data_IF_352630092898
#
_entry.id   IF_352630092898
#
_cell.length_a   1.000
_cell.length_b   1.000
_cell.length_c   1.000
_cell.angle_alpha   90.00
_cell.angle_beta   90.00
_cell.angle_gamma   90.00
#
_symmetry.space_group_name_H-M   'P 1'
#
loop_
_entity.id
_entity.type
_entity.pdbx_description
1 polymer ?
#
# COMPACT_ATOMS: atom_id res chain seq x y z
N UNK A 1 -21.41 41.08 -37.47
CA UNK A 1 -21.84 41.66 -35.71
C UNK A 1 -23.24 41.94 -35.74
N UNK A 2 -24.28 41.16 -35.63
CA UNK A 2 -25.72 41.62 -35.78
C UNK A 2 -25.84 42.90 -34.49
N UNK A 3 -26.46 43.44 -34.87
CA UNK A 3 -26.72 44.71 -33.82
C UNK A 3 -27.90 44.04 -32.96
N UNK A 4 -27.73 43.75 -31.32
CA UNK A 4 -28.39 43.03 -30.63
C UNK A 4 -29.68 44.34 -30.40
N UNK A 5 -31.03 44.06 -30.55
CA UNK A 5 -32.39 45.13 -30.69
C UNK A 5 -32.81 45.14 -29.20
N UNK A 6 -32.14 45.39 -27.98
CA UNK A 6 -32.51 45.68 -27.15
C UNK A 6 -33.36 45.59 -26.40
N UNK A 7 -34.32 46.81 -27.42
CA UNK A 7 -35.40 47.44 -27.56
C UNK A 7 -36.99 46.28 -28.11
N UNK A 8 -36.20 45.55 -28.99
CA UNK A 8 -37.08 44.72 -29.49
C UNK A 8 -37.04 43.30 -28.64
N UNK A 9 -35.97 43.16 -28.00
CA UNK A 9 -36.06 42.07 -27.27
C UNK A 9 -36.72 42.16 -26.00
N UNK A 10 -37.11 43.62 -25.19
CA UNK A 10 -37.48 43.91 -24.69
C UNK A 10 -39.24 43.89 -24.57
N UNK A 11 -39.46 44.49 -25.70
CA UNK A 11 -40.95 44.46 -26.02
C UNK A 11 -41.44 43.14 -26.24
N UNK A 12 -40.64 41.90 -26.56
CA UNK A 12 -40.68 40.87 -26.68
C UNK A 12 -41.48 39.80 -25.07
N UNK A 13 -40.14 40.38 -24.34
CA UNK A 13 -40.56 39.83 -23.03
C UNK A 13 -41.76 40.63 -22.60
N UNK A 14 -42.22 41.75 -22.67
CA UNK A 14 -43.27 42.16 -22.41
C UNK A 14 -44.48 41.26 -23.01
N UNK A 15 -44.07 41.05 -24.16
CA UNK A 15 -45.20 39.75 -24.84
C UNK A 15 -45.52 38.60 -24.58
N UNK A 16 -44.37 38.02 -24.13
CA UNK A 16 -44.45 37.00 -23.30
C UNK A 16 -44.76 37.01 -21.65
N UNK A 17 -44.87 38.19 -20.81
CA UNK A 17 -45.63 37.75 -19.99
C UNK A 17 -47.15 38.78 -19.86
N UNK A 18 -47.78 38.85 -21.22
CA UNK A 18 -49.07 38.74 -21.80
C UNK A 18 -49.42 40.20 -21.22
N UNK A 19 -48.18 41.31 -21.39
CA UNK A 19 -48.16 42.68 -21.00
C UNK A 19 -48.24 43.28 -22.63
N UNK A 20 -49.49 44.25 -22.50
CA UNK A 20 -48.79 45.21 -24.03
C UNK A 20 -48.26 46.34 -24.03
N UNK A 21 -47.02 45.84 -24.37
CA UNK A 21 -45.83 46.86 -24.58
C UNK A 21 -46.46 48.76 -24.57
N UNK A 22 -47.36 48.75 -25.76
CA UNK A 22 -48.02 50.49 -25.79
C UNK A 22 -49.05 51.18 -25.21
N UNK A 23 -49.97 50.16 -24.66
CA UNK A 23 -50.93 50.72 -23.99
C UNK A 23 -50.39 51.13 -22.71
N UNK A 24 -49.61 49.86 -21.42
CA UNK A 24 -49.06 50.19 -20.76
C UNK A 24 -48.47 52.11 -20.06
N UNK A 25 -49.00 52.56 -19.15
CA UNK A 25 -48.08 53.59 -18.80
C UNK A 25 -46.70 53.39 -18.25
N UNK A 26 -46.30 54.56 -18.64
CA UNK A 26 -44.26 54.39 -18.58
C UNK A 26 -43.83 53.87 -17.07
N UNK A 27 -44.73 54.91 -15.73
CA UNK A 27 -44.43 54.23 -14.69
C UNK A 27 -44.61 52.51 -14.74
N UNK A 28 -45.40 51.93 -15.00
CA UNK A 28 -45.76 50.53 -14.50
C UNK A 28 -45.09 49.76 -15.91
N UNK A 29 -44.47 50.17 -17.22
CA UNK A 29 -42.72 49.38 -17.64
C UNK A 29 -41.91 49.73 -16.87
N UNK A 30 -41.38 50.71 -15.98
CA UNK A 30 -40.34 51.04 -15.39
C UNK A 30 -40.68 49.95 -14.15
N UNK A 31 -42.19 50.02 -13.89
CA UNK A 31 -42.05 48.58 -12.51
C UNK A 31 -41.74 47.65 -13.25
N UNK A 32 -42.04 47.03 -13.90
CA UNK A 32 -41.72 45.51 -14.96
C UNK A 32 -39.85 45.44 -14.95
N UNK A 33 -39.51 46.04 -15.74
CA UNK A 33 -38.50 46.25 -15.95
C UNK A 33 -37.48 46.20 -14.74
N UNK A 34 -37.71 47.30 -13.81
CA UNK A 34 -37.00 47.09 -12.20
C UNK A 34 -37.66 45.80 -12.08
N UNK A 35 -38.22 45.23 -11.81
CA UNK A 35 -38.61 43.80 -11.06
C UNK A 35 -37.58 43.03 -12.04
N UNK A 36 -37.40 42.49 -12.86
CA UNK A 36 -36.78 42.17 -14.14
C UNK A 36 -35.30 42.05 -13.84
N UNK A 37 -34.53 43.54 -13.34
CA UNK A 37 -33.58 43.39 -13.33
C UNK A 37 -32.67 43.09 -12.19
N UNK A 38 -34.08 43.57 -10.86
CA UNK A 38 -33.77 42.50 -9.63
C UNK A 38 -33.79 41.14 -9.72
N UNK A 39 -34.35 40.59 -10.77
CA UNK A 39 -34.78 39.24 -10.39
C UNK A 39 -32.85 38.61 -11.72
N UNK A 40 -32.89 39.34 -12.22
CA UNK A 40 -31.51 39.06 -13.01
C UNK A 40 -29.99 39.14 -12.19
N UNK A 41 -30.26 40.32 -11.02
CA UNK A 41 -29.44 40.39 -9.89
C UNK A 41 -29.53 39.35 -9.23
N UNK A 42 -30.22 39.10 -8.53
CA UNK A 42 -30.59 38.11 -7.85
C UNK A 42 -29.86 36.22 -8.71
N UNK A 43 -30.50 36.34 -9.71
CA UNK A 43 -29.66 35.06 -10.40
C UNK A 43 -28.33 35.27 -10.93
N UNK A 44 -27.74 36.43 -11.02
CA UNK A 44 -26.89 36.70 -11.04
C UNK A 44 -25.70 36.19 -9.73
N UNK A 45 -25.97 36.42 -9.00
CA UNK A 45 -25.68 36.17 -7.43
C UNK A 45 -25.46 34.50 -7.11
N UNK A 46 -26.76 34.38 -7.55
CA UNK A 46 -27.01 32.60 -7.02
C UNK A 46 -26.07 32.29 -8.11
N UNK A 47 -26.04 32.34 -9.76
CA UNK A 47 -24.96 31.56 -10.50
C UNK A 47 -23.39 32.11 -10.12
N UNK A 48 -23.28 33.04 -9.65
CA UNK A 48 -22.18 33.39 -8.85
C UNK A 48 -21.43 32.48 -7.83
N UNK A 49 -22.33 32.07 -6.74
CA UNK A 49 -22.00 31.07 -5.76
C UNK A 49 -22.04 30.02 -5.56
N UNK A 50 -22.78 29.35 -7.23
CA UNK A 50 -22.78 28.11 -7.63
C UNK A 50 -21.19 27.77 -8.20
N UNK A 51 -20.79 28.59 -8.94
CA UNK A 51 -19.48 28.88 -9.37
C UNK A 51 -18.37 28.84 -8.69
N UNK A 52 -18.52 29.66 -7.40
CA UNK A 52 -17.70 29.75 -6.23
C UNK A 52 -17.31 28.37 -5.53
N UNK A 53 -18.57 27.85 -5.31
CA UNK A 53 -18.74 26.36 -4.84
C UNK A 53 -18.42 25.41 -5.62
N UNK A 54 -18.38 25.24 -7.26
CA UNK A 54 -17.95 24.52 -8.11
C UNK A 54 -16.21 24.76 -7.94
N UNK A 55 -16.10 26.06 -8.25
CA UNK A 55 -14.43 26.08 -8.58
C UNK A 55 -13.85 25.06 -6.73
N UNK A 56 -14.52 25.59 -5.98
CA UNK A 56 -13.52 24.94 -4.37
C UNK A 56 -13.58 23.32 -4.59
N UNK A 57 -14.99 22.91 -5.10
CA UNK A 57 -14.69 21.55 -5.46
C UNK A 57 -13.87 21.04 -6.32
N UNK A 58 -13.78 21.88 -7.91
CA UNK A 58 -12.42 21.53 -8.40
C UNK A 58 -11.14 21.44 -7.48
N UNK A 59 -10.51 22.22 -6.75
CA UNK A 59 -9.88 22.27 -6.33
C UNK A 59 -9.31 21.57 -5.05
N UNK A 60 -10.75 21.13 -4.29
CA UNK A 60 -10.30 19.90 -3.79
C UNK A 60 -10.30 18.48 -4.36
N UNK A 61 -10.80 18.52 -5.61
CA UNK A 61 -10.77 17.39 -6.73
C UNK A 61 -9.44 17.61 -7.00
N UNK A 62 -8.03 18.16 -7.33
CA UNK A 62 -7.10 18.47 -7.65
C UNK A 62 -5.74 18.21 -6.47
N UNK A 63 -6.28 18.78 -5.41
CA UNK A 63 -5.76 18.72 -4.44
C UNK A 63 -5.75 17.00 -3.64
N UNK A 64 -7.00 16.01 -4.22
CA UNK A 64 -7.10 14.47 -3.35
C UNK A 64 -6.30 14.30 -4.96
N UNK A 65 -6.15 14.21 -5.40
CA UNK A 65 -5.57 13.64 -7.17
C UNK A 65 -4.16 14.32 -6.85
N UNK A 66 -3.41 15.33 -6.56
CA UNK A 66 -1.83 15.33 -6.39
C UNK A 66 -1.59 14.48 -5.09
N UNK A 67 -2.24 14.37 -3.67
CA UNK A 67 -2.09 13.43 -3.07
C UNK A 67 -2.25 12.00 -3.10
N UNK A 68 -2.80 11.37 -3.90
CA UNK A 68 -2.68 10.65 -5.00
C UNK A 68 -1.53 10.11 -5.72
N UNK A 69 -0.80 10.75 -6.59
CA UNK A 69 0.08 10.63 -7.48
C UNK A 69 1.58 11.05 -6.71
N UNK A 70 1.38 11.86 -5.23
CA UNK A 70 2.66 11.88 -4.85
C UNK A 70 3.01 10.14 -3.76
N UNK A 71 1.80 9.41 -3.38
CA UNK A 71 1.39 8.36 -2.87
C UNK A 71 1.61 7.43 -3.82
N UNK A 72 1.72 7.41 -4.98
CA UNK A 72 2.16 6.40 -6.10
C UNK A 72 3.26 6.11 -6.20
N UNK A 73 4.03 7.76 -6.67
CA UNK A 73 5.44 8.18 -6.72
C UNK A 73 6.37 7.50 -5.16
N UNK A 74 5.79 7.89 -4.57
CA UNK A 74 6.53 7.12 -3.04
C UNK A 74 6.50 5.49 -3.15
N UNK A 75 6.05 4.77 -3.44
CA UNK A 75 5.45 3.60 -3.54
C UNK A 75 6.43 3.06 -4.73
N UNK A 76 6.96 3.71 -5.89
CA UNK A 76 7.64 3.41 -6.83
C UNK A 76 9.04 3.87 -6.67
N UNK A 77 9.46 5.03 -5.73
CA UNK A 77 10.68 5.13 -5.16
C UNK A 77 10.72 3.85 -4.50
N UNK A 78 10.63 3.77 -2.94
CA UNK A 78 10.70 2.29 -2.56
C UNK A 78 10.84 1.10 -3.62
N UNK A 79 9.92 0.35 -4.43
CA UNK A 79 9.88 -0.05 -5.50
C UNK A 79 11.19 -0.49 -6.03
N UNK A 80 12.16 0.94 -6.08
CA UNK A 80 13.10 1.24 -7.35
C UNK A 80 14.37 0.71 -6.07
N UNK A 81 14.23 1.58 -4.96
CA UNK A 81 15.23 1.07 -3.97
C UNK A 81 15.26 -0.22 -3.65
N UNK A 82 13.88 -0.93 -3.18
CA UNK A 82 13.81 -2.81 -2.78
C UNK A 82 14.43 -3.26 -4.28
N UNK A 83 14.39 -3.21 -5.41
CA UNK A 83 15.20 -3.33 -6.43
C UNK A 83 16.67 -2.58 -6.79
N UNK A 84 17.22 -1.84 -6.57
CA UNK A 84 18.74 -1.86 -6.45
C UNK A 84 19.40 -2.52 -5.10
N UNK A 85 18.88 -3.04 -3.80
CA UNK A 85 19.37 -3.63 -2.85
C UNK A 85 19.38 -5.04 -3.34
N UNK A 86 18.10 -5.60 -3.67
CA UNK A 86 18.09 -6.98 -4.54
C UNK A 86 19.22 -6.79 -5.45
N UNK A 87 19.58 -5.87 -6.66
CA UNK A 87 20.26 -5.98 -7.55
C UNK A 87 21.86 -6.12 -7.00
N UNK A 88 21.69 -5.34 -5.91
CA UNK A 88 23.13 -5.16 -5.23
C UNK A 88 23.32 -6.29 -4.44
N UNK A 89 22.38 -7.30 -3.96
CA UNK A 89 23.37 -8.33 -3.05
C UNK A 89 23.18 -9.53 -4.09
N UNK A 90 22.19 -9.67 -5.22
CA UNK A 90 22.30 -10.76 -6.37
C UNK A 90 23.72 -10.47 -6.90
N UNK A 91 24.29 -9.32 -7.15
CA UNK A 91 25.72 -9.19 -7.74
C UNK A 91 26.51 -9.28 -6.76
N UNK A 92 26.24 -9.17 -5.27
CA UNK A 92 28.05 -9.61 -4.30
C UNK A 92 27.21 -11.27 -4.06
N UNK A 93 26.32 -12.04 -4.71
CA UNK A 93 26.30 -13.42 -4.57
C UNK A 93 27.24 -13.84 -5.63
N UNK A 94 27.00 -13.38 -7.14
CA UNK A 94 27.10 -13.53 -8.29
C UNK A 94 28.90 -13.43 -8.39
N UNK A 95 29.47 -12.32 -7.84
CA UNK A 95 31.08 -12.18 -7.65
C UNK A 95 31.36 -13.39 -6.18
N UNK A 96 31.00 -13.61 -5.01
CA UNK A 96 31.62 -14.69 -4.53
C UNK A 96 31.44 -15.79 -5.17
N UNK A 97 30.21 -16.54 -5.80
CA UNK A 97 30.16 -17.78 -6.91
C UNK A 97 31.32 -17.70 -7.86
N UNK A 98 31.60 -16.38 -8.33
CA UNK A 98 32.73 -16.93 -9.41
C UNK A 98 33.80 -16.69 -8.78
N UNK A 99 34.38 -16.57 -7.33
CA UNK A 99 35.57 -16.35 -6.53
C UNK A 99 35.50 -17.75 -5.82
N UNK A 100 35.03 -18.70 -5.65
CA UNK A 100 34.64 -19.85 -5.32
C UNK A 100 34.71 -20.91 -6.35
N UNK A 101 34.50 -20.55 -7.38
CA UNK A 101 34.51 -21.41 -8.84
C UNK A 101 35.70 -20.98 -9.47
N UNK A 102 36.22 -20.20 -9.15
CA UNK A 102 37.69 -19.36 -9.86
C UNK A 102 38.74 -20.11 -8.70
N UNK A 103 38.41 -20.48 -7.57
CA UNK A 103 39.31 -21.11 -6.88
C UNK A 103 39.61 -22.44 -6.83
N UNK A 104 38.93 -23.34 -7.31
CA UNK A 104 38.54 -24.69 -7.41
C UNK A 104 38.77 -25.04 -8.91
N UNK A 105 39.69 -23.81 -9.58
CA UNK A 105 40.25 -23.94 -10.68
C UNK A 105 39.08 -24.89 -11.90
N UNK A 106 37.92 -24.56 -11.84
CA UNK A 106 37.01 -25.15 -12.81
C UNK A 106 36.99 -24.41 -14.23
N UNK A 107 36.94 -24.93 -15.24
CA UNK A 107 36.96 -24.80 -16.60
C UNK A 107 35.57 -24.19 -17.53
N UNK A 108 35.85 -23.18 -17.80
CA UNK A 108 34.59 -21.96 -18.47
C UNK A 108 35.18 -20.54 -18.82
N UNK A 109 34.76 -20.49 -19.40
CA UNK A 109 34.91 -18.83 -19.62
C UNK A 109 33.59 -17.77 -18.77
N UNK A 110 32.06 -18.60 -18.62
CA UNK A 110 31.69 -18.09 -17.96
C UNK A 110 31.12 -17.91 -16.84
N UNK A 111 30.37 -17.86 -16.12
CA UNK A 111 29.76 -17.76 -14.82
C UNK A 111 29.12 -19.37 -14.72
N UNK A 112 28.46 -19.54 -16.04
CA UNK A 112 27.63 -20.32 -16.31
C UNK A 112 27.83 -22.16 -16.62
N UNK A 113 29.14 -21.56 -17.96
CA UNK A 113 29.72 -22.80 -17.69
C UNK A 113 30.69 -23.40 -16.79
N UNK A 114 31.50 -22.37 -15.99
CA UNK A 114 32.01 -22.80 -14.94
C UNK A 114 31.01 -23.99 -13.69
N UNK A 115 29.51 -23.66 -13.60
CA UNK A 115 28.66 -23.77 -12.68
C UNK A 115 28.27 -25.18 -13.33
N UNK A 116 28.18 -25.37 -14.75
CA UNK A 116 28.16 -26.45 -15.42
C UNK A 116 28.71 -27.70 -15.25
N UNK A 117 29.87 -27.29 -15.35
CA UNK A 117 31.46 -28.11 -15.37
C UNK A 117 30.96 -28.79 -14.26
N UNK A 118 31.06 -27.76 -13.21
CA UNK A 118 31.19 -28.60 -11.50
C UNK A 118 29.84 -29.23 -11.42
N UNK A 119 28.84 -29.06 -11.45
CA UNK A 119 27.79 -30.28 -11.80
C UNK A 119 27.63 -31.44 -12.42
N UNK A 120 28.45 -31.33 -13.95
CA UNK A 120 29.07 -32.43 -14.28
C UNK A 120 30.22 -33.49 -13.37
N UNK A 121 30.92 -32.93 -12.97
CA UNK A 121 31.82 -33.21 -12.07
C UNK A 121 31.76 -33.75 -10.95
N UNK A 122 30.39 -33.32 -10.34
CA UNK A 122 29.67 -33.32 -9.24
C UNK A 122 28.86 -35.06 -9.63
N UNK A 123 28.51 -35.32 -10.80
CA UNK A 123 27.25 -36.43 -11.21
C UNK A 123 28.52 -37.36 -11.52
N UNK A 124 29.75 -37.22 -11.91
CA UNK A 124 30.81 -37.71 -12.35
C UNK A 124 31.27 -38.20 -11.14
N UNK A 125 31.31 -37.31 -9.62
CA UNK A 125 31.80 -38.29 -8.46
C UNK A 125 30.97 -38.98 -7.53
N UNK A 126 29.79 -38.89 -7.85
CA UNK A 126 28.32 -39.54 -7.26
C UNK A 126 28.27 -41.06 -8.49
N UNK A 127 28.41 -40.68 -9.03
CA UNK A 127 28.52 -42.22 -10.03
C UNK A 127 29.79 -42.85 -9.71
N UNK A 128 30.69 -42.38 -9.88
CA UNK A 128 32.27 -43.14 -9.18
C UNK A 128 31.80 -43.33 -8.29
N UNK A 129 31.37 -42.91 -6.95
CA UNK A 129 30.82 -42.99 -5.67
C UNK A 129 29.73 -44.31 -5.15
N UNK A 130 29.01 -44.55 -6.29
CA UNK A 130 28.12 -45.38 -6.34
C UNK A 130 28.22 -46.55 -7.00
N UNK A 131 29.41 -46.64 -7.86
CA UNK A 131 30.08 -47.89 -8.44
C UNK A 131 30.85 -48.02 -7.08
N UNK A 132 31.97 -47.72 -6.36
CA UNK A 132 32.93 -47.93 -5.60
C UNK A 132 32.20 -48.30 -4.47
N UNK A 133 30.64 -48.23 -4.00
CA UNK A 133 29.82 -48.79 -3.21
C UNK A 133 29.34 -49.89 -3.70
N UNK A 134 29.02 -50.54 -4.87
CA UNK A 134 28.60 -51.37 -5.93
C UNK A 134 29.63 -52.80 -5.69
N UNK A 135 31.21 -52.08 -5.51
CA UNK A 135 32.82 -52.87 -5.51
C UNK A 135 32.51 -53.16 -3.95
N UNK A 136 32.64 -52.16 -3.62
CA UNK A 136 32.59 -52.40 -1.75
C UNK A 136 31.56 -53.41 -0.68
N UNK A 137 30.53 -53.82 -2.07
CA UNK A 137 29.72 -55.00 -1.47
C UNK A 137 29.88 -56.04 -2.25
N UNK A 138 31.13 -55.90 -2.97
CA UNK A 138 31.69 -57.65 -3.47
C UNK A 138 33.16 -58.07 -2.89
N UNK A 139 33.91 -57.25 -2.01
CA UNK A 139 35.17 -57.66 -1.28
C UNK A 139 34.81 -57.25 0.05
N UNK A 140 35.51 -58.61 0.74
CA UNK A 140 35.15 -58.87 1.81
C UNK A 140 34.53 -58.86 3.05
N UNK A 141 34.11 -60.33 4.02
CA UNK A 141 35.20 -60.63 4.41
C UNK A 141 35.74 -59.80 5.61
N UNK A 142 34.79 -58.42 5.95
CA UNK A 142 35.25 -57.88 7.12
C UNK A 142 34.12 -56.87 7.74
N UNK A 143 32.98 -57.71 7.48
CA UNK A 143 31.73 -56.89 7.41
C UNK A 143 31.12 -56.16 9.27
N UNK A 144 32.08 -57.06 10.22
CA UNK A 144 31.81 -56.56 11.49
C UNK A 144 32.46 -55.37 12.15
N UNK A 145 33.60 -55.18 11.38
CA UNK A 145 34.16 -53.61 11.71
C UNK A 145 33.47 -52.92 11.16
N UNK A 146 32.58 -52.81 9.66
CA UNK A 146 32.32 -51.84 9.03
C UNK A 146 30.55 -51.29 9.57
N UNK A 147 29.84 -52.64 10.03
CA UNK A 147 28.48 -52.28 11.11
C UNK A 147 29.04 -51.59 12.22
N UNK A 148 29.90 -51.55 12.68
CA UNK A 148 30.07 -50.82 14.07
C UNK A 148 30.35 -48.75 13.53
N UNK A 149 31.54 -49.16 12.61
CA UNK A 149 31.56 -47.42 12.17
C UNK A 149 30.35 -47.14 11.67
N UNK A 150 29.82 -47.70 10.99
CA UNK A 150 28.61 -47.16 10.23
C UNK A 150 27.37 -46.79 11.41
N UNK A 151 27.30 -47.69 12.69
CA UNK A 151 26.51 -47.19 13.84
C UNK A 151 26.93 -46.26 14.75
N UNK A 152 28.55 -45.98 14.62
CA UNK A 152 29.23 -44.99 14.88
C UNK A 152 28.96 -43.55 14.63
N UNK A 153 28.42 -43.44 13.07
CA UNK A 153 28.31 -42.38 12.02
C UNK A 153 26.52 -42.07 12.44
N UNK A 154 25.98 -43.42 12.48
CA UNK A 154 24.27 -42.93 12.51
C UNK A 154 24.42 -42.38 13.86
N UNK A 155 25.24 -43.06 15.01
CA UNK A 155 25.21 -42.03 16.27
C UNK A 155 24.85 -40.89 16.27
N UNK A 156 26.27 -40.55 15.57
CA UNK A 156 27.20 -38.80 15.36
C UNK A 156 25.65 -38.20 14.39
N UNK A 157 25.26 -38.53 12.92
CA UNK A 157 24.36 -38.01 12.66
C UNK A 157 23.21 -37.50 13.34
N UNK A 158 22.63 -38.93 14.47
CA UNK A 158 21.56 -38.74 14.75
C UNK A 158 21.61 -37.82 16.39
N UNK A 159 22.89 -37.68 16.36
CA UNK A 159 23.44 -36.73 17.53
C UNK A 159 23.40 -35.27 16.94
N UNK A 160 23.80 -35.09 15.78
CA UNK A 160 23.77 -33.74 15.33
C UNK A 160 22.62 -33.33 14.91
N UNK A 161 21.41 -34.29 14.15
CA UNK A 161 20.37 -33.64 14.24
C UNK A 161 19.67 -33.76 15.17
N UNK A 162 19.88 -34.02 16.40
CA UNK A 162 18.92 -33.62 17.54
C UNK A 162 19.25 -32.33 17.94
N UNK A 163 20.92 -31.96 17.83
CA UNK A 163 21.50 -30.87 17.96
C UNK A 163 20.59 -29.55 16.73
N UNK A 164 20.68 -30.06 16.15
CA UNK A 164 19.48 -28.94 15.13
C UNK A 164 18.46 -28.83 15.01
N UNK A 165 17.82 -29.62 15.60
CA UNK A 165 16.45 -30.00 16.33
C UNK A 165 16.12 -28.50 17.33
N UNK A 166 16.84 -28.59 18.22
CA UNK A 166 17.16 -27.63 19.22
C UNK A 166 17.20 -26.61 18.91
N UNK A 167 18.19 -26.02 18.29
CA UNK A 167 19.00 -25.04 17.65
C UNK A 167 17.59 -24.50 16.65
N UNK A 168 16.81 -25.03 16.02
CA UNK A 168 15.53 -24.41 15.34
C UNK A 168 14.99 -24.06 16.31
N UNK A 169 14.20 -24.73 17.55
CA UNK A 169 13.69 -24.78 18.45
C UNK A 169 13.99 -23.29 19.27
N UNK A 170 15.41 -23.21 19.09
CA UNK A 170 15.60 -21.80 20.16
C UNK A 170 15.95 -20.94 18.89
N UNK A 171 15.65 -20.92 17.65
CA UNK A 171 15.43 -20.07 16.55
C UNK A 171 14.48 -19.73 16.37
N UNK A 172 13.52 -20.41 16.56
CA UNK A 172 11.79 -19.87 16.85
C UNK A 172 11.59 -19.15 17.88
N UNK A 173 12.08 -19.42 18.96
CA UNK A 173 11.81 -18.91 20.38
C UNK A 173 12.29 -17.65 19.74
N UNK A 174 13.31 -17.51 19.92
CA UNK A 174 14.06 -16.00 19.32
C UNK A 174 12.96 -15.38 18.22
N UNK A 175 12.82 -16.03 17.07
CA UNK A 175 12.12 -14.82 16.34
C UNK A 175 10.57 -14.95 16.68
N UNK A 176 10.14 -15.79 17.55
CA UNK A 176 8.81 -14.86 18.61
C UNK A 176 9.01 -13.59 19.28
N UNK A 177 10.13 -13.90 19.93
CA UNK A 177 10.17 -12.82 21.06
C UNK A 177 10.56 -11.25 20.38
N UNK A 178 11.08 -11.38 19.19
CA UNK A 178 11.72 -10.68 18.11
C UNK A 178 9.85 -10.17 17.49
N UNK A 179 9.21 -10.81 17.35
CA UNK A 179 8.06 -10.17 16.85
C UNK A 179 7.20 -9.67 17.78
N UNK A 180 6.63 -10.28 18.93
CA UNK A 180 6.46 -9.54 19.82
C UNK A 180 6.81 -8.19 20.62
N UNK A 181 7.88 -8.19 20.20
CA UNK A 181 8.91 -7.22 20.26
C UNK A 181 8.79 -5.64 19.52
N UNK A 182 8.64 -6.01 17.65
CA UNK A 182 8.15 -5.48 16.69
C UNK A 182 6.80 -4.84 17.24
N UNK A 183 5.64 -6.05 17.13
CA UNK A 183 4.28 -5.37 17.35
C UNK A 183 4.21 -4.51 18.42
N UNK A 184 4.67 -4.63 19.69
CA UNK A 184 5.33 -3.28 20.48
C UNK A 184 5.52 -2.37 20.70
N UNK A 185 6.56 -2.46 19.48
CA UNK A 185 7.17 -0.90 18.79
C UNK A 185 5.68 -0.50 18.11
N UNK A 186 5.37 -0.86 17.51
CA UNK A 186 4.30 -0.26 16.34
C UNK A 186 3.38 0.32 16.71
N UNK A 187 2.78 -0.53 17.90
CA UNK A 187 2.09 0.18 19.10
C UNK A 187 2.18 1.32 19.54
N UNK A 188 3.69 1.74 19.85
CA UNK A 188 3.92 2.59 20.74
C UNK A 188 4.63 3.57 19.83
N UNK A 189 4.36 3.44 18.70
CA UNK A 189 4.97 4.31 17.08
C UNK A 189 3.40 5.00 17.21
N UNK A 190 2.46 4.11 17.17
CA UNK A 190 0.79 4.76 17.04
C UNK A 190 0.34 5.36 18.04
N UNK A 191 0.93 5.15 19.65
CA UNK A 191 0.89 5.92 20.37
C UNK A 191 1.53 7.08 20.60
N UNK A 192 2.90 7.39 20.19
CA UNK A 192 3.34 8.23 19.69
C UNK A 192 2.64 9.24 18.72
N UNK A 193 2.49 8.60 17.53
CA UNK A 193 2.03 9.84 16.15
C UNK A 193 0.53 10.29 16.95
N UNK A 194 -0.32 9.59 17.39
CA UNK A 194 -1.67 10.06 17.68
C UNK A 194 -1.54 11.19 18.70
N UNK A 195 -0.32 10.86 20.00
CA UNK A 195 -0.17 12.06 20.72
C UNK A 195 0.76 13.50 20.20
N UNK A 196 1.72 13.12 18.77
CA UNK A 196 1.90 14.19 17.96
C UNK A 196 0.99 15.03 17.33
N UNK A 197 0.00 14.13 16.67
CA UNK A 197 -1.19 14.57 16.04
C UNK A 197 -2.20 15.82 17.28
N UNK A 198 -2.09 15.31 18.38
CA UNK A 198 -2.86 16.18 19.23
C UNK A 198 -2.32 17.44 19.78
N UNK A 199 -1.00 17.36 19.95
CA UNK A 199 -0.69 18.22 19.97
C UNK A 199 -0.24 19.44 18.82
N UNK A 200 -0.04 18.91 17.65
CA UNK A 200 -0.14 19.74 16.37
C UNK A 200 -1.62 20.22 16.57
N UNK A 201 -2.65 20.28 16.51
CA UNK A 201 -4.33 20.22 16.89
C UNK A 201 -4.26 21.26 17.93
N UNK A 202 -3.42 21.12 19.02
CA UNK A 202 -3.25 22.43 20.07
C UNK A 202 -2.40 23.38 19.28
N UNK A 203 -1.83 23.08 19.15
CA UNK A 203 -1.20 24.86 18.37
C UNK A 203 -1.53 25.29 17.29
N UNK A 204 -2.07 24.79 16.30
CA UNK A 204 -2.91 25.22 15.48
C UNK A 204 -4.50 26.15 15.84
N UNK A 205 -4.99 24.83 16.98
CA UNK A 205 -6.05 25.95 17.75
C UNK A 205 -5.36 27.19 18.50
N UNK A 206 -4.40 27.40 19.18
CA UNK A 206 -3.44 28.34 20.08
C UNK A 206 -3.24 29.30 18.90
N UNK A 207 -2.62 28.98 17.48
CA UNK A 207 -2.42 30.21 16.43
C UNK A 207 -3.37 30.98 16.12
N UNK A 208 -4.68 30.02 15.80
CA UNK A 208 -6.18 30.46 15.44
C UNK A 208 -6.62 31.30 16.58
N UNK A 209 -6.38 31.27 18.14
CA UNK A 209 -6.93 31.96 18.85
C UNK A 209 -5.72 33.10 18.97
N UNK A 210 -4.35 33.41 18.73
CA UNK A 210 -3.25 33.84 18.17
C UNK A 210 -3.78 35.00 16.99
N UNK A 211 -4.09 34.54 15.95
CA UNK A 211 -4.56 34.95 15.17
C UNK A 211 -6.17 36.13 15.04
N UNK A 212 -7.02 35.82 16.04
CA UNK A 212 -8.01 36.16 16.40
C UNK A 212 -7.67 37.85 17.57
N UNK A 213 -6.70 37.47 18.35
CA UNK A 213 -6.47 38.48 19.23
C UNK A 213 -5.54 39.47 18.42
N UNK A 214 -4.81 39.23 17.32
CA UNK A 214 -4.10 40.11 16.85
C UNK A 214 -4.98 40.89 15.79
N UNK A 215 -5.88 39.82 15.69
CA UNK A 215 -7.20 40.95 14.91
C UNK A 215 -8.27 41.87 15.77
N UNK A 216 -8.22 41.39 16.71
CA UNK A 216 -9.03 41.67 17.78
C UNK A 216 -7.86 42.95 18.30
N UNK A 217 -6.99 42.91 18.56
CA UNK A 217 -6.04 44.47 18.38
C UNK A 217 -5.63 44.98 17.39
N UNK A 218 -6.15 44.96 16.28
CA UNK A 218 -5.69 45.77 15.35
C UNK A 218 -7.03 46.80 15.73
N UNK A 219 -8.29 46.65 15.98
CA UNK A 219 -9.60 47.34 15.67
C UNK A 219 -9.92 48.42 17.06
N UNK A 220 -8.83 48.46 18.08
CA UNK A 220 -8.84 49.31 19.22
C UNK A 220 -7.76 50.32 19.37
N UNK A 221 -7.91 51.54 18.79
CA UNK A 221 -6.97 52.50 18.88
C UNK A 221 -7.20 53.17 20.12
N UNK A 222 -5.87 52.65 21.08
CA UNK A 222 -5.59 53.86 22.39
C UNK A 222 -6.21 54.07 23.44
N UNK A 223 -6.26 53.15 24.31
CA UNK A 223 -6.84 53.66 25.61
C UNK A 223 -5.95 53.29 26.72
N UNK A 224 -4.67 53.63 26.95
CA UNK A 224 -4.60 53.87 28.27
C UNK A 224 -4.86 53.09 29.60
N UNK A 225 -3.29 52.42 29.78
CA UNK A 225 -3.02 52.61 31.40
C UNK A 225 -3.41 51.56 32.69
N UNK A 226 -3.03 50.67 32.91
CA UNK A 226 -2.72 51.02 34.38
C UNK A 226 -2.26 49.19 35.60
N UNK A 227 -0.79 48.93 35.45
CA UNK A 227 -1.18 48.22 37.07
C UNK A 227 -1.07 46.52 37.06
N UNK A 228 -0.26 45.59 37.16
CA UNK A 228 0.03 45.67 38.16
C UNK A 228 0.33 43.99 38.21
N UNK A 229 2.02 43.73 38.44
CA UNK A 229 2.41 43.01 39.59
C UNK A 229 1.68 41.40 39.73
N UNK A 230 2.95 40.89 40.25
CA UNK A 230 2.43 39.58 40.84
C UNK A 230 1.69 38.37 40.04
N UNK A 231 2.16 36.81 40.16
CA UNK A 231 2.98 36.20 40.62
C UNK A 231 3.00 34.93 40.67
N UNK A 232 3.69 34.48 40.77
CA UNK A 232 4.76 32.82 41.73
C UNK A 232 3.07 31.69 41.35
N UNK A 233 3.95 30.44 40.60
CA UNK A 233 3.97 29.28 41.54
C UNK A 233 2.50 28.30 40.92
N UNK A 234 3.24 27.07 40.88
CA UNK A 234 4.20 25.69 41.42
C UNK A 234 3.69 24.74 40.89
N UNK A 235 4.52 23.57 40.39
CA UNK A 235 5.33 22.62 41.30
C UNK A 235 4.34 21.38 41.31
N UNK A 236 4.33 20.22 41.56
CA UNK A 236 4.03 18.81 41.66
C UNK A 236 4.81 18.14 40.13
N UNK A 237 5.27 17.17 40.14
CA UNK A 237 5.68 15.78 40.67
C UNK A 237 4.92 14.69 41.49
N UNK A 238 4.88 13.58 40.68
CA UNK A 238 4.94 12.81 41.26
C UNK A 238 5.38 11.67 40.36
N UNK A 239 6.30 11.11 40.67
CA UNK A 239 6.81 10.03 41.43
C UNK A 239 6.18 8.72 41.96
N UNK A 240 6.55 7.59 41.49
CA UNK A 240 6.34 6.48 41.83
C UNK A 240 6.30 5.51 41.05
N UNK A 241 6.78 4.32 40.53
CA UNK A 241 7.67 3.56 41.51
C UNK A 241 7.23 1.87 40.86
N UNK A 242 8.16 1.44 41.20
CA UNK A 242 8.00 -0.45 41.38
C UNK A 242 6.73 -1.47 40.44
N UNK A 243 7.48 -2.34 39.89
CA UNK A 243 8.36 -3.89 40.60
C UNK A 243 8.84 -4.68 40.03
N UNK A 244 9.91 -4.95 39.44
CA UNK A 244 10.65 -5.89 39.83
C UNK A 244 10.20 -7.60 40.34
N UNK A 245 9.71 -8.75 39.87
CA UNK A 245 9.53 -9.93 40.50
C UNK A 245 10.19 -10.82 39.66
N UNK A 246 11.17 -11.78 40.19
CA UNK A 246 11.98 -13.14 39.75
C UNK A 246 11.52 -13.60 40.87
N UNK A 247 11.07 -14.72 40.14
CA UNK A 247 11.00 -16.61 41.10
C UNK A 247 11.14 -17.76 40.26
N UNK A 248 11.61 -18.30 40.73
CA UNK A 248 12.62 -19.75 41.02
C UNK A 248 11.24 -20.51 41.26
N UNK A 249 11.08 -22.05 40.38
CA UNK A 249 10.69 -23.20 40.85
C UNK A 249 10.76 -23.92 39.77
N UNK A 250 11.65 -25.22 40.13
CA UNK A 250 12.10 -26.48 41.40
C UNK A 250 10.61 -27.43 41.17
N UNK A 251 10.83 -28.30 40.76
CA UNK A 251 10.16 -29.69 41.40
C UNK A 251 11.14 -30.99 40.29
N UNK A 252 11.48 -31.47 41.29
CA UNK A 252 11.46 -33.01 41.18
C UNK A 252 10.38 -34.03 41.27
N UNK A 253 10.72 -34.96 40.18
CA UNK A 253 10.42 -36.14 40.79
C UNK A 253 11.03 -37.23 39.83
N UNK A 254 11.63 -38.54 40.81
CA UNK A 254 12.72 -39.83 40.07
C UNK A 254 11.06 -40.83 39.39
N UNK A 255 12.00 -41.90 38.89
CA UNK A 255 11.80 -43.06 38.93
C UNK A 255 12.88 -44.02 39.00
N UNK A 256 13.33 -44.61 39.42
CA UNK A 256 14.36 -45.75 39.25
C UNK A 256 13.72 -46.81 38.44
N UNK A 257 14.44 -47.37 37.69
CA UNK A 257 14.80 -49.29 38.17
C UNK A 257 15.62 -50.18 37.20
N UNK A 258 16.63 -50.15 37.21
CA UNK A 258 17.54 -51.16 36.50
C UNK A 258 16.74 -52.09 37.17
N UNK A 259 16.74 -53.75 36.44
CA UNK A 259 16.69 -55.62 36.88
C UNK A 259 17.70 -55.83 35.76
N UNK A 260 18.74 -56.44 36.38
CA UNK A 260 19.64 -57.20 35.62
C UNK A 260 19.09 -58.34 36.69
N UNK A 261 18.45 -59.56 35.90
CA UNK A 261 18.19 -60.81 36.56
C UNK A 261 18.83 -61.79 35.73
N UNK A 262 20.19 -62.28 36.54
CA UNK A 262 20.61 -63.54 36.34
C UNK A 262 19.91 -64.81 36.54
N UNK A 263 19.61 -65.77 35.56
CA UNK A 263 19.36 -66.79 36.08
C UNK A 263 20.79 -67.96 36.17
N UNK A 264 21.22 -68.33 37.62
CA UNK A 264 22.33 -69.13 38.30
C UNK A 264 21.64 -70.79 37.48
N UNK A 265 23.03 -71.47 36.67
CA UNK A 265 22.95 -72.79 36.65
C UNK A 265 22.62 -73.52 38.41
N UNK A 266 22.07 -73.94 38.42
CA UNK A 266 21.84 -74.97 39.08
C UNK A 266 21.61 -76.97 39.24
N UNK A 267 23.09 -77.55 38.56
CA UNK A 267 23.36 -78.72 38.17
C UNK A 267 23.18 -79.29 39.39
N UNK A 268 21.63 -80.35 39.50
CA UNK A 268 21.16 -81.57 40.57
C UNK A 268 21.06 -82.39 39.31
N UNK A 269 22.35 -83.96 39.97
CA UNK A 269 22.31 -84.99 38.84
C UNK A 269 21.50 -86.22 39.25
N UNK A 270 20.13 -86.58 38.76
CA UNK A 270 19.47 -87.68 39.61
C UNK A 270 20.45 -89.17 39.87
N UNK A 271 20.93 -89.13 41.33
CA UNK A 271 21.80 -89.65 41.50
C UNK A 271 20.40 -91.57 41.51
N UNK A 272 21.09 -92.59 41.60
CA UNK A 272 20.69 -94.11 41.45
C UNK A 272 19.28 -94.08 42.01
N UNK A 273 18.22 -94.70 41.73
CA UNK A 273 17.27 -95.54 41.71
C UNK A 273 17.41 -96.33 40.92
N UNK A 274 18.34 -97.70 40.51
CA UNK A 274 18.51 -98.66 40.00
C UNK A 274 18.86 -99.98 40.96
N UNK A 275 17.71 -100.21 41.65
CA UNK A 275 17.39 -101.33 42.80
C UNK A 275 16.21 -102.22 42.80
N UNK A 276 15.89 -101.77 42.50
CA UNK A 276 13.84 -102.77 42.33
C UNK A 276 13.35 -103.74 41.04
N UNK A 277 14.73 -104.34 40.49
CA UNK A 277 14.47 -104.82 38.76
C UNK A 277 14.34 -106.25 39.55
N UNK A 278 14.43 -106.78 40.28
CA UNK A 278 15.04 -108.40 40.79
C UNK A 278 13.50 -109.00 41.42
N UNK A 279 12.60 -108.66 41.02
CA UNK A 279 11.21 -109.75 40.99
C UNK A 279 10.22 -109.02 40.24
N UNK A 280 9.89 -109.35 38.98
CA UNK A 280 8.90 -109.44 38.04
C UNK A 280 8.83 -110.64 37.31
N UNK A 281 8.15 -111.93 38.55
CA UNK A 281 7.74 -112.81 37.92
C UNK A 281 6.56 -112.95 37.12
N UNK A 282 6.10 -111.84 36.41
CA UNK A 282 4.43 -111.72 35.64
C UNK A 282 4.80 -110.65 34.69
N UNK A 283 4.61 -110.98 33.37
CA UNK A 283 4.07 -110.41 31.96
C UNK A 283 2.96 -109.43 31.97
N UNK A 284 2.57 -109.09 33.17
CA UNK A 284 1.14 -108.06 32.97
C UNK A 284 1.41 -107.00 33.70
N UNK A 285 2.98 -106.88 34.46
CA UNK A 285 3.61 -105.68 35.03
C UNK A 285 3.99 -104.88 34.47
N UNK A 286 4.81 -105.39 33.24
CA UNK A 286 6.04 -105.03 32.32
C UNK A 286 5.38 -103.96 31.45
N UNK A 287 3.94 -104.26 30.98
CA UNK A 287 3.24 -103.91 30.05
C UNK A 287 2.43 -102.53 30.72
N UNK A 288 2.27 -102.34 31.87
CA UNK A 288 1.58 -101.48 32.76
C UNK A 288 2.94 -100.77 33.03
N UNK A 289 3.90 -100.45 33.05
CA UNK A 289 4.93 -99.90 33.34
C UNK A 289 5.30 -99.39 32.24
N UNK A 290 5.56 -100.37 30.86
CA UNK A 290 5.62 -99.60 29.67
C UNK A 290 4.71 -98.90 29.33
N UNK A 291 3.63 -98.37 29.56
CA UNK A 291 2.23 -98.27 29.02
C UNK A 291 2.24 -96.85 30.33
N UNK A 292 2.48 -96.47 31.35
CA UNK A 292 2.71 -95.76 32.09
C UNK A 292 3.97 -95.04 31.32
N UNK A 293 5.08 -95.35 31.33
CA UNK A 293 6.10 -94.57 30.39
C UNK A 293 5.71 -93.85 29.18
N UNK A 294 4.76 -94.25 28.26
CA UNK A 294 4.57 -93.98 27.04
C UNK A 294 3.16 -93.00 27.05
N UNK A 295 2.42 -92.73 28.56
CA UNK A 295 1.87 -91.93 29.26
C UNK A 295 2.21 -90.90 29.59
N UNK A 296 3.27 -90.97 30.33
CA UNK A 296 4.02 -89.95 30.43
C UNK A 296 4.61 -89.11 29.42
N UNK A 297 5.51 -89.67 28.66
CA UNK A 297 6.24 -89.21 27.38
C UNK A 297 4.78 -88.28 26.32
N UNK A 298 3.99 -88.87 26.49
CA UNK A 298 2.33 -88.21 25.75
C UNK A 298 1.87 -87.16 26.32
N UNK A 299 2.06 -86.94 27.78
CA UNK A 299 1.84 -85.92 28.24
C UNK A 299 3.00 -84.90 29.03
N UNK A 300 4.33 -85.11 28.69
CA UNK A 300 5.29 -84.25 28.46
C UNK A 300 5.22 -83.47 26.71
N UNK A 301 4.56 -84.27 26.17
CA UNK A 301 4.61 -83.63 24.55
C UNK A 301 3.40 -83.02 24.70
N UNK A 302 2.36 -83.43 25.14
CA UNK A 302 1.16 -82.43 25.39
C UNK A 302 1.14 -80.98 25.84
N UNK A 303 2.09 -80.98 26.96
CA UNK A 303 2.86 -80.04 27.60
C UNK A 303 3.41 -79.09 26.77
N UNK A 304 4.49 -79.72 26.07
CA UNK A 304 5.21 -79.04 24.54
C UNK A 304 4.66 -78.52 24.00
N UNK A 305 3.59 -79.32 23.13
CA UNK A 305 2.65 -78.70 22.27
C UNK A 305 1.46 -77.29 22.89
N UNK A 306 1.19 -77.70 24.38
CA UNK A 306 0.86 -76.51 25.10
C UNK A 306 1.54 -75.08 24.97
N UNK A 307 2.41 -75.00 25.43
CA UNK A 307 4.05 -74.40 25.37
C UNK A 307 4.26 -73.47 24.44
N UNK A 308 3.89 -74.63 23.43
CA UNK A 308 4.19 -74.21 21.82
C UNK A 308 3.14 -72.95 21.09
N UNK A 309 1.62 -73.56 21.55
CA UNK A 309 0.47 -72.98 21.09
C UNK A 309 0.06 -72.01 21.67
N UNK A 310 0.36 -71.83 23.21
CA UNK A 310 0.58 -70.18 23.90
C UNK A 310 1.37 -69.34 23.65
N UNK A 311 2.87 -69.81 23.21
CA UNK A 311 3.84 -69.00 22.86
C UNK A 311 3.56 -68.29 21.50
N UNK A 312 2.90 -68.89 19.89
CA UNK A 312 2.46 -68.56 19.09
C UNK A 312 1.46 -67.93 19.23
N UNK A 313 0.32 -67.90 20.41
CA UNK A 313 -0.83 -66.92 20.65
C UNK A 313 -0.28 -65.84 20.88
N UNK A 314 0.66 -66.01 21.80
CA UNK A 314 1.09 -64.52 22.43
C UNK A 314 2.06 -63.93 21.56
N UNK A 315 2.62 -64.65 20.39
CA UNK A 315 3.43 -63.98 19.25
C UNK A 315 2.49 -63.06 18.25
N UNK A 316 1.28 -63.62 17.94
CA UNK A 316 0.09 -63.58 17.06
C UNK A 316 -0.64 -62.27 17.70
N UNK A 317 -0.73 -62.28 18.88
CA UNK A 317 -1.25 -60.64 19.75
C UNK A 317 -0.28 -59.88 19.54
N UNK A 318 0.92 -59.84 19.88
CA UNK A 318 1.83 -59.02 20.23
C UNK A 318 2.32 -58.58 18.35
N UNK A 319 2.30 -59.42 17.52
CA UNK A 319 2.24 -58.79 15.81
C UNK A 319 0.49 -57.97 15.66
N UNK A 320 -0.19 -58.69 16.02
CA UNK A 320 -1.78 -57.94 15.99
C UNK A 320 -1.92 -56.30 16.31
N UNK A 321 -0.91 -56.01 17.71
CA UNK A 321 -0.49 -55.07 17.83
C UNK A 321 -0.05 -54.52 17.27
N UNK A 322 1.53 -54.54 16.82
CA UNK A 322 2.60 -53.99 16.49
C UNK A 322 1.82 -53.35 14.50
N UNK A 323 0.89 -54.18 14.07
CA UNK A 323 0.39 -54.07 12.78
C UNK A 323 -0.93 -52.77 13.24
N UNK A 324 -1.96 -53.01 14.01
CA UNK A 324 -2.71 -51.93 14.79
C UNK A 324 -2.20 -50.38 14.96
N UNK A 325 -0.72 -50.97 15.67
CA UNK A 325 -0.07 -49.38 15.70
C UNK A 325 0.17 -48.90 14.34
N UNK A 326 0.58 -49.67 13.59
CA UNK A 326 1.40 -49.15 12.05
C UNK A 326 0.08 -48.62 11.49
N UNK A 327 -0.62 -49.21 11.24
CA UNK A 327 -2.07 -48.63 10.94
C UNK A 327 -2.72 -47.41 11.66
N UNK A 328 -2.53 -47.40 12.92
CA UNK A 328 -2.93 -46.04 13.52
C UNK A 328 -2.24 -45.01 12.96
N UNK A 329 -0.99 -45.54 12.98
CA UNK A 329 0.47 -43.87 12.70
C UNK A 329 0.06 -43.66 11.36
N UNK A 330 -0.23 -44.67 10.64
CA UNK A 330 -0.41 -44.34 8.91
C UNK A 330 -1.90 -43.42 8.87
N UNK A 331 -2.86 -44.00 9.06
CA UNK A 331 -4.20 -43.24 9.71
C UNK A 331 -3.85 -41.34 10.18
N UNK A 332 -3.65 -41.00 10.97
CA UNK A 332 -2.99 -40.15 12.21
C UNK A 332 -2.04 -39.43 10.58
N UNK A 333 -0.95 -40.01 10.02
CA UNK A 333 -0.18 -39.17 9.16
C UNK A 333 -0.72 -38.47 7.87
N UNK A 334 -1.80 -39.69 7.22
CA UNK A 334 -2.66 -39.33 6.31
C UNK A 334 -3.51 -38.32 6.58
N UNK A 335 -4.33 -38.21 8.04
CA UNK A 335 -5.17 -37.20 8.07
C UNK A 335 -4.40 -35.68 8.39
N UNK A 336 -3.34 -35.55 8.75
CA UNK A 336 -2.14 -34.19 9.09
C UNK A 336 -1.94 -33.91 7.92
N UNK A 337 -1.39 -34.94 6.77
CA UNK A 337 -0.97 -34.06 5.38
C UNK A 337 -2.35 -33.86 4.59
N UNK A 338 -3.94 -34.87 5.11
CA UNK A 338 -4.94 -33.70 4.30
C UNK A 338 -4.80 -33.18 4.92
N UNK A 339 -4.95 -32.41 6.07
CA UNK A 339 -5.46 -31.27 6.51
C UNK A 339 -3.98 -29.94 6.25
N UNK A 340 -2.66 -30.21 6.12
CA UNK A 340 -2.04 -29.28 5.78
C UNK A 340 -2.66 -28.91 4.23
N UNK A 341 -2.84 -29.73 2.95
CA UNK A 341 -3.06 -29.74 1.43
C UNK A 341 -4.49 -28.66 1.89
N UNK A 342 -5.21 -28.94 2.56
CA UNK A 342 -7.16 -28.15 3.04
C UNK A 342 -6.17 -26.92 3.17
N UNK A 343 -5.17 -26.64 4.12
CA UNK A 343 -5.16 -25.17 4.45
C UNK A 343 -3.91 -24.49 3.11
N UNK A 344 -2.86 -25.30 2.77
CA UNK A 344 -2.76 -24.63 1.32
C UNK A 344 -3.56 -24.63 0.44
N UNK A 345 -4.69 -25.37 -0.04
CA UNK A 345 -5.93 -24.67 -1.42
C UNK A 345 -6.53 -23.79 -0.59
N UNK A 346 -6.75 -23.33 0.55
CA UNK A 346 -7.66 -22.19 1.34
C UNK A 346 -6.78 -20.86 1.11
N UNK A 347 -5.50 -21.07 1.46
CA UNK A 347 -4.49 -20.05 0.70
C UNK A 347 -4.16 -19.46 -0.53
N UNK A 348 -4.74 -21.14 -1.49
CA UNK A 348 -4.42 -21.11 -2.82
C UNK A 348 -5.37 -19.69 -3.39
N UNK A 349 -6.94 -20.22 -2.83
CA UNK A 349 -8.10 -19.81 -3.36
C UNK A 349 -8.36 -18.42 -2.63
N UNK A 350 -7.54 -17.84 -1.25
CA UNK A 350 -7.19 -16.49 -0.61
C UNK A 350 -6.49 -15.52 -1.60
N UNK A 351 -5.38 -16.44 -1.77
CA UNK A 351 -4.18 -15.39 -2.64
C UNK A 351 -4.62 -15.15 -4.59
N UNK A 352 -5.53 -15.81 -4.55
CA UNK A 352 -6.28 -15.67 -6.41
C UNK A 352 -7.32 -15.03 -6.36
N UNK A 353 -7.91 -14.68 -5.25
CA UNK A 353 -9.00 -13.82 -5.42
C UNK A 353 -9.05 -12.31 -4.77
N UNK A 354 -7.25 -12.45 -4.02
CA UNK A 354 -6.72 -11.03 -3.89
C UNK A 354 -6.02 -10.41 -5.35
N UNK A 355 -5.61 -11.62 -6.31
CA UNK A 355 -4.96 -10.88 -7.43
C UNK A 355 -6.40 -10.99 -8.51
N UNK A 356 -7.22 -11.28 -8.45
CA UNK A 356 -8.42 -10.68 -8.87
C UNK A 356 -8.82 -9.44 -8.84
N UNK A 357 -8.89 -8.95 -7.42
CA UNK A 357 -9.09 -7.36 -6.67
C UNK A 357 -8.65 -6.91 -7.11
N UNK A 358 -6.46 -6.85 -7.32
CA UNK A 358 -5.67 -5.81 -7.48
C UNK A 358 -5.73 -6.01 -9.47
N UNK A 359 -6.37 -7.16 -10.10
CA UNK A 359 -6.47 -7.06 -11.63
C UNK A 359 -7.40 -5.52 -11.87
N UNK A 360 -8.98 -5.91 -11.15
CA UNK A 360 -10.17 -5.42 -11.57
C UNK A 360 -9.29 -3.57 -11.06
N UNK A 361 -8.86 -3.84 -9.54
CA UNK A 361 -8.58 -2.08 -9.00
C UNK A 361 -7.26 -1.78 -10.63
N UNK A 362 -6.17 -2.22 -11.18
CA UNK A 362 -5.68 -1.69 -12.05
C UNK A 362 -6.29 -1.23 -13.44
N UNK A 363 -7.30 -2.29 -13.31
CA UNK A 363 -8.42 -1.61 -14.77
C UNK A 363 -9.07 -0.82 -14.77
N UNK A 364 -9.91 -0.81 -13.38
CA UNK A 364 -10.34 0.83 -13.11
C UNK A 364 -9.29 2.26 -13.28
N UNK A 365 -7.93 1.67 -13.14
CA UNK A 365 -7.06 3.18 -12.83
C UNK A 365 -6.63 3.29 -14.12
N UNK A 366 -6.71 2.17 -14.93
CA UNK A 366 -6.17 2.24 -16.33
C UNK A 366 -7.52 2.83 -16.91
N UNK A 367 -8.72 2.45 -16.63
CA UNK A 367 -9.77 3.88 -17.33
C UNK A 367 -9.66 5.11 -16.84
N UNK A 368 -9.83 5.46 -15.50
CA UNK A 368 -9.47 6.93 -15.10
C UNK A 368 -8.36 7.85 -15.72
N UNK A 369 -7.12 7.01 -15.72
CA UNK A 369 -6.09 7.49 -16.69
C UNK A 369 -7.00 8.05 -18.33
N UNK A 370 -6.92 6.95 -18.95
CA UNK A 370 -7.25 7.35 -20.36
C UNK A 370 -8.38 8.44 -20.23
N UNK A 371 -9.71 8.36 -19.06
CA UNK A 371 -10.42 9.55 -19.54
C UNK A 371 -9.57 10.78 -19.24
N UNK A 372 -9.04 10.56 -17.88
CA UNK A 372 -7.92 11.99 -17.78
C UNK A 372 -7.28 12.72 -18.67
N UNK A 373 -6.53 11.56 -19.66
CA UNK A 373 -5.77 12.05 -20.88
C UNK A 373 -6.43 12.59 -22.13
N UNK A 374 -7.94 11.91 -21.99
CA UNK A 374 -8.90 12.50 -23.19
C UNK A 374 -9.15 14.22 -22.81
N UNK A 375 -9.69 14.40 -21.34
CA UNK A 375 -10.45 15.49 -20.35
C UNK A 375 -8.24 16.23 -21.11
N UNK A 376 -7.55 16.31 -20.90
CA UNK A 376 -6.23 16.84 -20.78
C UNK A 376 -6.19 17.41 -22.19
N UNK A 377 -6.67 16.64 -23.13
CA UNK A 377 -6.41 17.09 -24.92
C UNK A 377 -7.05 17.80 -25.22
N UNK A 378 -8.56 17.51 -24.38
CA UNK A 378 -9.63 18.62 -24.62
C UNK A 378 -9.36 20.27 -24.25
N UNK A 379 -8.93 20.44 -23.01
CA UNK A 379 -8.76 21.87 -22.44
C UNK A 379 -7.37 22.28 -23.54
N UNK A 380 -6.64 21.47 -23.37
CA UNK A 380 -5.34 21.63 -24.38
C UNK A 380 -5.66 22.54 -25.75
N UNK A 381 -7.03 21.83 -26.26
CA UNK A 381 -7.35 22.82 -27.48
C UNK A 381 -8.66 23.86 -27.31
N UNK A 382 -9.25 23.80 -26.43
CA UNK A 382 -9.49 25.02 -25.77
C UNK A 382 -8.99 26.01 -25.72
N UNK A 383 -8.15 25.81 -24.81
CA UNK A 383 -6.74 26.56 -24.56
C UNK A 383 -6.48 26.81 -25.80
N UNK A 384 -6.02 26.31 -27.53
CA UNK A 384 -5.63 26.78 -28.20
C UNK A 384 -6.98 28.28 -29.18
N UNK A 385 -7.80 27.43 -29.00
CA UNK A 385 -9.02 28.47 -29.24
C UNK A 385 -9.03 29.79 -28.93
N UNK A 386 -9.00 29.40 -27.59
CA UNK A 386 -9.23 30.95 -26.57
C UNK A 386 -8.05 32.32 -27.30
N UNK A 387 -6.58 31.55 -27.19
CA UNK A 387 -5.49 31.77 -27.73
C UNK A 387 -5.44 32.77 -29.14
N UNK A 388 -6.30 31.72 -29.90
CA UNK A 388 -6.27 32.19 -31.62
C UNK A 388 -7.52 33.32 -31.60
N UNK A 389 -8.55 32.95 -30.59
CA UNK A 389 -9.69 34.19 -30.59
C UNK A 389 -9.08 35.56 -29.65
N UNK A 390 -8.29 35.43 -28.42
CA UNK A 390 -7.43 36.56 -28.01
C UNK A 390 -6.81 37.38 -29.25
N UNK A 391 -5.89 36.85 -30.18
CA UNK A 391 -4.97 37.00 -31.18
C UNK A 391 -6.37 37.98 -32.09
N UNK A 392 -7.28 37.12 -32.70
CA UNK A 392 -8.43 37.90 -33.25
C UNK A 392 -8.89 39.11 -32.74
N UNK A 393 -9.48 39.54 -31.67
CA UNK A 393 -10.34 40.53 -30.99
C UNK A 393 -8.80 41.44 -31.10
N UNK A 394 -7.59 41.09 -30.77
CA UNK A 394 -6.49 42.39 -30.54
C UNK A 394 -6.59 42.49 -31.79
N UNK A 395 -6.35 41.83 -32.79
CA UNK A 395 -6.22 42.77 -34.00
C UNK A 395 -7.57 43.59 -34.61
N UNK A 396 -8.57 42.90 -34.24
CA UNK A 396 -9.85 43.74 -34.72
C UNK A 396 -10.16 45.16 -33.81
N UNK A 397 -9.46 44.90 -32.49
CA UNK A 397 -9.32 46.53 -31.64
C UNK A 397 -8.60 47.31 -32.48
N UNK A 398 -6.89 46.95 -32.62
CA UNK A 398 -6.00 47.26 -33.30
C UNK A 398 -6.83 47.75 -35.02
N UNK A 399 -7.18 47.56 -36.04
CA UNK A 399 -8.09 48.26 -36.78
C UNK A 399 -9.10 48.98 -36.06
N UNK A 400 -9.97 49.09 -35.22
CA UNK A 400 -11.17 49.47 -34.84
C UNK A 400 -10.19 51.33 -34.28
N UNK A 401 -8.79 51.29 -33.74
CA UNK A 401 -8.69 52.04 -32.93
C UNK A 401 -7.70 52.80 -34.34
N UNK A 402 -7.53 52.47 -35.43
CA UNK A 402 -6.42 52.91 -36.57
C UNK A 402 -7.94 53.80 -37.45
N UNK A 403 -8.83 52.92 -37.49
CA UNK A 403 -10.11 53.87 -38.53
C UNK A 403 -10.57 54.93 -37.34
N UNK A 404 -10.79 54.82 -36.09
CA UNK A 404 -10.78 55.91 -35.24
C UNK A 404 -9.94 57.42 -35.51
N UNK A 405 -8.28 56.72 -35.83
CA UNK A 405 -7.65 58.07 -35.63
C UNK A 405 -8.00 58.49 -37.17
N UNK A 406 -8.25 57.67 -37.90
CA UNK A 406 -8.18 58.41 -39.58
C UNK A 406 -9.74 59.37 -39.27
N UNK A 407 -11.17 59.03 -38.68
CA UNK A 407 -12.07 59.45 -38.58
C UNK A 407 -12.07 60.87 -37.77
N UNK A 408 -11.05 60.73 -36.71
CA UNK A 408 -10.44 61.85 -36.22
C UNK A 408 -9.93 62.79 -36.64
N UNK A 409 -9.15 62.76 -37.74
CA UNK A 409 -8.18 63.59 -38.92
C UNK A 409 -9.37 64.10 -39.23
N UNK A 410 -10.15 62.91 -40.21
CA UNK A 410 -11.34 63.71 -41.03
C UNK A 410 -12.12 64.71 -40.42
N UNK A 411 -12.78 64.41 -39.05
CA UNK A 411 -13.51 65.57 -38.58
C UNK A 411 -12.63 67.00 -37.99
N UNK A 412 -11.35 66.67 -37.71
CA UNK A 412 -10.61 68.03 -37.57
C UNK A 412 -10.16 68.89 -38.79
N UNK A 413 -9.96 68.25 -40.11
CA UNK A 413 -10.42 68.51 -41.55
C UNK A 413 -11.66 69.88 -41.05
N UNK A 414 -12.98 68.76 -41.02
CA UNK A 414 -14.01 69.40 -41.81
C UNK A 414 -14.22 70.40 -40.52
N UNK A 415 -14.11 70.41 -39.13
CA UNK A 415 -14.05 71.49 -38.18
C UNK A 415 -13.46 72.95 -38.60
N UNK A 416 -12.14 72.77 -39.01
CA UNK A 416 -11.36 73.81 -40.16
C UNK A 416 -12.33 74.38 -41.40
N UNK A 417 -12.90 73.35 -41.89
CA UNK A 417 -13.51 74.52 -43.35
C UNK A 417 -14.75 74.85 -42.28
N UNK A 418 -15.43 74.51 -41.57
CA UNK A 418 -16.70 74.78 -41.23
C UNK A 418 -16.02 76.58 -40.50
N UNK A 419 -15.09 76.11 -39.65
CA UNK A 419 -14.41 77.68 -38.96
C UNK A 419 -14.01 78.62 -39.85
N UNK A 420 -13.51 78.41 -41.09
CA UNK A 420 -13.50 79.04 -42.08
C UNK A 420 -14.36 79.39 -42.98
N UNK A 421 -15.51 78.59 -43.34
CA UNK A 421 -16.62 79.13 -43.69
C UNK A 421 -17.91 80.20 -43.00
N UNK A 422 -17.42 79.82 -41.58
CA UNK A 422 -18.26 81.11 -40.51
C UNK A 422 -17.72 82.30 -40.11
N UNK A 423 -16.26 82.30 -40.50
CA UNK A 423 -15.45 83.70 -40.87
C UNK A 423 -15.72 84.60 -41.78
N UNK A 424 -16.13 83.34 -42.94
CA UNK A 424 -16.54 83.79 -44.37
C UNK A 424 -17.74 84.46 -43.93
N UNK A 425 -18.66 83.82 -43.35
CA UNK A 425 -20.04 84.52 -43.34
C UNK A 425 -20.09 85.39 -42.42
N UNK A 426 -19.45 85.69 -41.72
CA UNK A 426 -19.16 87.09 -40.48
C UNK A 426 -18.49 88.59 -41.64
N UNK A 427 -17.89 88.07 -42.07
CA UNK A 427 -17.24 88.71 -42.95
C UNK A 427 -18.61 89.57 -44.22
N UNK A 428 -19.29 88.50 -44.61
CA UNK A 428 -20.50 89.03 -45.77
C UNK A 428 -21.70 89.68 -44.98
N UNK A 429 -21.96 89.43 -43.76
CA UNK A 429 -22.87 89.97 -42.97
C UNK A 429 -22.33 90.76 -42.68
N UNK A 430 -21.27 91.20 -41.95
CA UNK A 430 -20.46 92.19 -41.96
C UNK A 430 -20.40 93.63 -42.51
N UNK A 431 -20.35 93.38 -44.09
CA UNK A 431 -20.38 93.72 -45.80
C UNK A 431 -21.86 94.10 -45.92
N UNK A 432 -22.72 93.16 -45.11
CA UNK A 432 -24.31 93.59 -45.92
C UNK A 432 -24.98 94.36 -44.81
N UNK A 433 -24.36 94.73 -43.38
CA UNK A 433 -24.78 95.29 -42.57
C UNK A 433 -24.24 96.71 -42.74
N UNK A 434 -23.27 96.91 -43.23
CA UNK A 434 -22.30 98.29 -44.31
C UNK A 434 -23.19 98.13 -44.94
N UNK A 435 -23.52 97.84 -45.47
CA UNK A 435 -24.64 98.41 -47.36
C UNK A 435 -26.04 99.01 -46.36
N UNK A 436 -26.18 97.79 -45.96
CA UNK A 436 -27.69 98.54 -45.51
C UNK A 436 -28.02 99.51 -44.00
N UNK A 437 -26.74 99.55 -43.79
CA UNK A 437 -26.89 100.65 -42.41
C UNK A 437 -26.07 101.91 -43.06
N UNK A 438 -25.36 101.83 -44.64
CA UNK A 438 -24.75 102.95 -44.81
C UNK A 438 -25.76 104.15 -44.65
N UNK A 439 -25.35 105.33 -44.11
CA UNK A 439 -26.25 106.15 -44.00
C UNK A 439 -26.55 106.91 -45.65
N UNK A 440 -28.18 107.09 -45.96
CA UNK A 440 -28.21 108.17 -46.69
C UNK A 440 -27.56 109.82 -45.98
N UNK A 441 -26.50 109.73 -45.57
CA UNK A 441 -25.98 110.60 -46.03
C UNK A 441 -26.14 112.26 -46.88
N UNK A 442 -27.55 111.98 -47.36
CA UNK A 442 -27.74 113.43 -47.71
C UNK A 442 -26.73 114.62 -47.21
N UNK A 443 -25.82 114.97 -48.22
CA UNK A 443 -24.95 116.26 -47.83
C UNK A 443 -25.77 117.12 -46.96
N UNK A 444 -25.71 117.08 -45.54
CA UNK A 444 -25.72 118.72 -45.07
C UNK A 444 -24.54 119.02 -44.73
N UNK A 445 -24.45 120.42 -44.58
CA UNK A 445 -22.67 120.55 -45.25
C UNK A 445 -22.61 121.54 -43.99
N UNK A 446 -21.31 122.08 -43.84
CA UNK A 446 -20.55 122.82 -42.68
C UNK A 446 -19.90 122.26 -41.80
N UNK A 447 -18.91 122.49 -41.33
CA UNK A 447 -17.93 122.36 -39.98
C UNK A 447 -16.93 120.82 -40.37
N UNK A 448 -15.66 121.02 -40.44
CA UNK A 448 -14.48 120.37 -40.57
C UNK A 448 -13.22 121.02 -40.83
N UNK A 449 -12.92 122.15 -40.73
CA UNK A 449 -11.76 123.34 -40.68
C UNK A 449 -11.79 123.72 -39.01
N UNK A 450 -11.08 122.77 -38.36
CA UNK A 450 -9.86 123.43 -37.69
C UNK A 450 -9.89 121.90 -36.51
N UNK A 451 -9.05 121.30 -36.63
CA UNK A 451 -8.02 120.44 -35.46
C UNK A 451 -6.93 119.88 -36.40
N UNK A 452 -6.02 120.58 -36.83
CA UNK A 452 -4.65 120.06 -37.42
C UNK A 452 -3.77 121.30 -37.10
N UNK A 453 -4.16 121.21 -36.24
CA UNK A 453 -2.48 122.24 -35.13
C UNK A 453 -2.55 121.75 -33.75
N UNK A 454 -2.02 120.55 -33.35
CA UNK A 454 -1.37 120.72 -31.69
C UNK A 454 -0.68 119.36 -31.80
#
# INVERSE_FOLDING_TARGET
MQSEDEWGDLRQRFKKEGLDYESLKVEDRMLQIWRWLVDAESNLRNSRRMLDKLYEQQHEEIEEMENYVTKVKKLAEKKADELEVEHLALQQEKEELQSLLSKEDILGNSLQEKVCSALEERKRAVAELEALKTFSLSSNGNRFTTENEILSEMIKVSSEKESLKREVAEMYDRVSLLEKSSRQLEIDNDRLSFKLSEALAEIEEREAQLGLSERRNMWIPDQKNRQSDNSKGSQEACEAENKEVLAKETFSNSFQREFSQSYGADSTPPSLLMSELASLGSPKRLSSLLEACNELARIEEVKKLQHESESLRSQLTLLGEKYNALALKHIHYKAKHKFQLDQLREHLTACECRAEGLQTQLSIQRQRLRAEEIFRKQVEADYRRLQEEKRSIAARLLSAESQQRDEMRELAIVQRKMALLDSANSELIAQLLKLKYKPNLTKSTTCDNMLSSL
#
